data_IF_115925910580
#
_entry.id   IF_115925910580
#
_cell.length_a   1.000
_cell.length_b   1.000
_cell.length_c   1.000
_cell.angle_alpha   90.00
_cell.angle_beta   90.00
_cell.angle_gamma   90.00
#
_symmetry.space_group_name_H-M   'P 1'
#
loop_
_entity.id
_entity.type
_entity.pdbx_description
1 polymer ?
#
# COMPACT_ATOMS: atom_id res chain seq x y z
N UNK A 1 31.56 12.57 5.26
CA UNK A 1 30.56 11.97 5.22
C UNK A 1 30.12 11.16 3.94
N UNK A 2 30.19 9.85 3.55
CA UNK A 2 29.14 9.25 2.43
C UNK A 2 27.82 9.67 2.16
N UNK A 3 26.90 10.26 1.26
CA UNK A 3 25.50 10.45 1.19
C UNK A 3 25.75 9.07 -0.27
N UNK A 4 24.84 8.18 0.94
CA UNK A 4 23.97 6.94 0.10
C UNK A 4 22.94 7.50 -1.25
N UNK A 5 23.47 7.45 -2.76
CA UNK A 5 22.46 8.03 -3.38
C UNK A 5 21.42 6.52 -3.92
N UNK A 6 22.28 5.32 -3.92
CA UNK A 6 21.75 4.08 -4.52
C UNK A 6 20.34 3.66 -3.90
N UNK A 7 20.59 3.64 -2.35
CA UNK A 7 19.48 2.70 -1.44
C UNK A 7 17.98 3.36 -2.24
N UNK A 8 17.43 5.07 -2.44
CA UNK A 8 16.39 4.85 -2.71
C UNK A 8 16.35 5.02 -4.39
N UNK A 9 17.14 4.48 -5.04
CA UNK A 9 16.79 4.64 -6.44
C UNK A 9 17.04 3.00 -6.96
N UNK A 10 17.51 2.23 -6.21
CA UNK A 10 17.83 0.99 -6.43
C UNK A 10 16.66 0.20 -6.79
N UNK A 11 15.16 0.43 -6.29
CA UNK A 11 14.58 0.00 -6.77
C UNK A 11 13.59 0.58 -7.70
N UNK A 12 14.04 1.46 -8.71
CA UNK A 12 13.64 2.48 -9.50
C UNK A 12 14.49 2.25 -10.73
N UNK A 13 14.78 1.66 -11.69
CA UNK A 13 15.91 1.74 -12.84
C UNK A 13 14.53 2.16 -13.68
N UNK A 14 13.27 2.44 -14.18
CA UNK A 14 12.54 3.09 -14.52
C UNK A 14 12.87 4.62 -14.75
N UNK A 15 13.48 4.93 -13.07
CA UNK A 15 14.08 6.39 -13.22
C UNK A 15 15.20 6.79 -14.14
N UNK A 16 16.09 5.45 -14.76
CA UNK A 16 16.99 5.57 -15.46
C UNK A 16 16.63 4.73 -17.20
N UNK A 17 16.16 5.63 -18.38
CA UNK A 17 15.75 4.71 -19.10
C UNK A 17 16.67 4.13 -20.34
N UNK A 18 18.56 4.99 -20.30
CA UNK A 18 19.35 4.70 -20.52
C UNK A 18 20.58 3.75 -19.53
N UNK A 19 19.71 3.28 -18.58
CA UNK A 19 20.65 2.74 -17.55
C UNK A 19 21.79 4.35 -16.83
N UNK A 20 21.79 5.23 -17.27
CA UNK A 20 23.40 6.09 -16.80
C UNK A 20 22.16 7.44 -16.10
N UNK A 21 21.31 7.84 -16.76
CA UNK A 21 20.48 8.93 -16.61
C UNK A 21 19.72 9.23 -16.48
N UNK A 22 19.29 10.41 -14.89
CA UNK A 22 17.81 10.03 -14.40
C UNK A 22 17.22 10.91 -15.25
N UNK A 23 15.60 10.59 -15.42
CA UNK A 23 14.96 11.12 -15.67
C UNK A 23 14.71 12.56 -14.79
N UNK A 24 13.54 13.69 -15.29
CA UNK A 24 13.07 14.81 -14.23
C UNK A 24 13.04 14.23 -12.62
N UNK A 25 12.17 13.13 -11.94
CA UNK A 25 11.98 12.39 -11.05
C UNK A 25 12.76 11.79 -10.09
N UNK A 26 13.40 11.28 -11.08
CA UNK A 26 15.22 10.74 -10.61
C UNK A 26 16.44 11.38 -10.21
N UNK A 27 16.28 12.96 -10.74
CA UNK A 27 16.68 13.65 -10.03
C UNK A 27 16.48 14.26 -9.07
N UNK A 28 14.93 14.84 -9.11
CA UNK A 28 14.66 15.40 -7.87
C UNK A 28 14.88 14.31 -6.40
N UNK A 29 14.32 13.25 -6.59
CA UNK A 29 14.76 11.68 -5.78
C UNK A 29 16.51 12.16 -5.11
N UNK A 30 17.25 12.50 -6.38
CA UNK A 30 18.59 12.32 -5.71
C UNK A 30 19.05 13.94 -5.04
N UNK A 31 18.29 15.13 -5.55
CA UNK A 31 18.60 16.13 -5.19
C UNK A 31 18.02 16.20 -3.66
N UNK A 32 16.86 15.40 -3.60
CA UNK A 32 16.28 15.48 -2.16
C UNK A 32 16.85 14.98 -1.01
N UNK A 33 17.60 13.70 -1.24
CA UNK A 33 18.54 13.01 -0.81
C UNK A 33 19.95 13.65 -0.33
N UNK A 34 20.46 14.24 -1.40
CA UNK A 34 21.29 15.15 -0.78
C UNK A 34 20.90 16.10 0.12
N UNK A 35 20.10 16.96 -0.27
CA UNK A 35 19.62 17.98 0.58
C UNK A 35 18.87 17.69 2.01
N UNK A 36 18.55 16.71 2.39
CA UNK A 36 18.01 16.10 3.05
C UNK A 36 19.05 15.43 4.47
N UNK A 37 20.56 14.46 3.55
CA UNK A 37 21.38 14.31 4.47
C UNK A 37 22.35 15.18 4.71
N UNK A 38 22.57 16.69 4.02
CA UNK A 38 22.91 17.98 4.45
C UNK A 38 22.30 18.53 5.27
N UNK A 39 21.11 18.64 5.79
CA UNK A 39 20.34 19.73 6.09
C UNK A 39 19.65 18.64 7.20
N UNK A 40 19.80 17.60 7.43
CA UNK A 40 18.74 16.87 8.06
C UNK A 40 17.43 16.87 7.96
N UNK A 41 16.71 17.83 7.10
CA UNK A 41 15.27 17.79 6.80
C UNK A 41 14.60 16.68 6.18
N UNK A 42 14.20 15.97 6.68
CA UNK A 42 13.17 14.97 5.79
C UNK A 42 11.71 15.20 5.70
N UNK A 43 11.50 16.69 6.31
CA UNK A 43 9.87 16.93 6.44
C UNK A 43 9.57 16.62 7.61
N UNK A 44 9.94 16.13 9.01
CA UNK A 44 9.27 16.06 9.62
C UNK A 44 8.68 14.94 10.20
N UNK A 45 7.88 14.30 11.15
CA UNK A 45 7.21 13.53 11.82
C UNK A 45 6.69 12.86 10.83
N UNK A 46 6.50 11.82 10.32
CA UNK A 46 5.15 11.39 8.98
C UNK A 46 5.23 9.36 9.76
N UNK A 47 3.91 9.00 9.18
CA UNK A 47 4.07 7.84 9.68
C UNK A 47 4.04 7.01 8.26
N UNK A 48 4.27 5.49 8.02
CA UNK A 48 3.87 4.74 6.93
C UNK A 48 2.20 4.99 6.78
N UNK A 49 1.95 4.59 5.08
CA UNK A 49 0.55 4.98 4.97
C UNK A 49 -0.70 3.81 5.60
N UNK A 50 -0.17 2.99 6.22
CA UNK A 50 -1.05 2.04 6.70
C UNK A 50 -1.01 2.46 8.11
N UNK A 51 -0.59 2.92 8.84
CA UNK A 51 -0.98 3.48 9.88
C UNK A 51 -1.86 4.78 10.32
N UNK A 52 -2.85 4.35 10.15
CA UNK A 52 -3.82 5.46 10.38
C UNK A 52 -5.10 4.68 11.97
N UNK A 53 -5.41 5.96 12.02
CA UNK A 53 -7.45 5.19 13.08
C UNK A 53 -7.73 4.25 12.73
N UNK A 54 -8.01 3.28 13.32
CA UNK A 54 -9.11 2.22 13.16
C UNK A 54 -8.18 0.94 13.03
N UNK A 55 -6.80 1.15 12.46
CA UNK A 55 -5.96 -0.25 12.66
C UNK A 55 -6.42 -1.00 13.37
N UNK A 56 -5.73 -2.29 12.68
CA UNK A 56 -5.06 -3.64 13.51
C UNK A 56 -3.93 -3.82 13.36
N UNK A 57 -3.34 -4.20 14.44
CA UNK A 57 -1.91 -4.44 14.50
C UNK A 57 -1.77 -6.39 14.76
N UNK A 58 -1.21 -7.06 14.28
CA UNK A 58 -0.75 -8.09 14.28
C UNK A 58 -0.87 -8.67 15.37
N UNK A 59 -1.43 -9.77 15.44
CA UNK A 59 -1.34 -10.58 17.38
C UNK A 59 -0.44 -11.65 17.01
N UNK A 60 0.25 -11.80 17.92
CA UNK A 60 1.42 -13.28 18.51
C UNK A 60 2.57 -12.95 17.73
N UNK A 61 2.99 -11.73 16.71
CA UNK A 61 4.32 -10.98 16.27
C UNK A 61 4.06 -9.84 17.00
N UNK A 62 5.69 -9.62 16.81
CA UNK A 62 6.02 -8.45 17.22
C UNK A 62 5.61 -7.15 16.43
N UNK A 63 5.43 -6.41 17.23
CA UNK A 63 4.21 -5.12 16.67
C UNK A 63 5.24 -3.77 16.18
N UNK A 64 5.29 -3.51 15.19
CA UNK A 64 6.54 -2.59 14.53
C UNK A 64 5.72 -1.49 14.00
N UNK A 65 5.92 -0.23 14.34
CA UNK A 65 5.31 1.29 14.31
C UNK A 65 6.84 1.94 13.88
N UNK A 66 6.58 2.49 12.45
CA UNK A 66 7.36 2.93 11.69
C UNK A 66 7.10 4.38 11.11
N UNK A 67 8.03 5.04 10.19
CA UNK A 67 8.36 6.24 9.63
C UNK A 67 9.06 7.03 9.48
N UNK A 68 8.90 8.33 9.16
CA UNK A 68 10.16 9.23 9.28
C UNK A 68 10.25 10.61 9.65
N UNK A 69 10.86 11.09 10.05
CA UNK A 69 11.22 12.62 10.52
C UNK A 69 12.77 13.21 10.54
N UNK A 70 12.79 13.95 10.60
CA UNK A 70 14.24 14.50 10.56
C UNK A 70 15.18 14.07 11.37
N UNK A 71 16.89 13.68 10.57
CA UNK A 71 17.77 13.15 10.71
C UNK A 71 18.18 13.34 12.34
N UNK A 72 18.20 12.35 13.13
CA UNK A 72 18.80 12.89 14.21
C UNK A 72 17.45 12.79 15.27
N UNK A 73 16.49 13.17 14.73
CA UNK A 73 15.39 13.52 16.12
C UNK A 73 15.32 12.13 16.76
N UNK A 74 14.53 12.39 17.74
CA UNK A 74 14.16 11.74 18.72
C UNK A 74 12.67 11.40 18.18
N UNK A 75 12.27 9.98 18.17
CA UNK A 75 11.12 9.87 18.16
C UNK A 75 10.18 8.66 19.42
N UNK A 76 9.25 8.93 20.05
CA UNK A 76 9.03 8.27 21.36
C UNK A 76 7.79 7.91 20.75
N UNK A 77 7.34 6.43 20.93
CA UNK A 77 5.94 5.87 21.04
C UNK A 77 6.01 4.91 21.79
N UNK A 78 4.64 5.48 21.98
CA UNK A 78 3.67 5.39 23.52
C UNK A 78 2.64 4.09 22.66
N UNK A 79 2.11 2.78 23.28
CA UNK A 79 1.59 1.70 22.96
C UNK A 79 0.90 1.07 24.32
N UNK A 80 -0.53 1.15 24.87
CA UNK A 80 -0.86 0.54 25.90
C UNK A 80 0.42 1.60 27.03
N UNK A 81 0.61 0.71 27.82
CA UNK A 81 1.31 1.14 29.36
C UNK A 81 3.10 1.40 28.68
N UNK A 82 3.34 0.67 27.69
CA UNK A 82 4.78 0.51 27.18
C UNK A 82 4.98 1.97 26.18
N UNK A 83 5.98 2.85 26.82
CA UNK A 83 6.74 3.91 26.17
C UNK A 83 8.26 3.65 25.43
N UNK A 84 8.24 3.61 24.14
CA UNK A 84 9.57 3.46 23.66
C UNK A 84 10.15 4.30 22.84
N UNK A 85 11.29 4.47 22.80
CA UNK A 85 12.21 5.56 21.82
C UNK A 85 13.34 5.02 20.90
N UNK A 86 13.13 5.67 19.71
CA UNK A 86 14.60 5.61 19.07
C UNK A 86 15.09 6.85 18.29
N UNK A 87 16.01 7.16 17.95
CA UNK A 87 16.88 8.15 17.06
C UNK A 87 16.62 7.75 15.82
N UNK A 88 15.91 8.67 14.81
CA UNK A 88 16.00 8.46 13.17
C UNK A 88 17.19 8.50 12.88
N UNK A 89 17.56 7.59 11.82
CA UNK A 89 18.96 7.74 10.90
C UNK A 89 19.19 8.61 10.07
N UNK A 90 20.27 8.53 9.55
CA UNK A 90 20.88 9.55 8.61
C UNK A 90 20.02 10.15 7.50
N UNK A 91 19.19 9.20 6.99
CA UNK A 91 18.17 9.03 6.10
C UNK A 91 16.84 9.28 6.78
N UNK A 92 16.62 9.88 8.24
CA UNK A 92 15.15 10.33 8.57
C UNK A 92 13.83 9.33 8.87
N UNK A 93 14.59 8.02 8.70
CA UNK A 93 13.66 6.82 8.76
C UNK A 93 14.03 6.11 10.51
N UNK A 94 12.99 5.81 11.18
CA UNK A 94 12.94 5.33 12.33
C UNK A 94 12.01 3.70 12.39
N UNK A 95 11.80 3.21 13.08
CA UNK A 95 11.02 1.88 13.34
C UNK A 95 11.28 1.46 15.19
N UNK A 96 10.44 1.48 15.60
CA UNK A 96 9.88 1.15 17.14
C UNK A 96 9.17 -0.64 16.83
N UNK A 97 9.74 -1.89 17.82
CA UNK A 97 9.47 -2.54 17.91
C UNK A 97 8.34 -3.04 19.25
N UNK A 98 7.51 -2.85 19.22
CA UNK A 98 7.00 -3.77 20.62
C UNK A 98 6.65 -5.22 21.01
N UNK A 99 6.72 -5.70 22.12
CA UNK A 99 6.69 -7.25 21.89
C UNK A 99 5.09 -7.74 21.53
N UNK A 100 5.46 -9.06 21.16
CA UNK A 100 3.98 -9.61 20.38
C UNK A 100 2.74 -9.43 21.55
N UNK A 101 1.59 -8.72 20.92
CA UNK A 101 0.47 -9.11 22.09
C UNK A 101 -0.80 -9.71 21.73
N UNK A 102 -1.49 -10.08 22.59
CA UNK A 102 -2.71 -10.95 22.81
C UNK A 102 -3.88 -10.12 21.99
N UNK A 103 -4.53 -10.66 21.65
CA UNK A 103 -5.66 -10.32 20.77
C UNK A 103 -6.56 -9.03 22.05
N UNK A 104 -7.39 -8.45 21.38
CA UNK A 104 -8.08 -6.69 22.26
C UNK A 104 -8.10 -5.60 21.45
N UNK A 105 -8.18 -4.64 21.97
CA UNK A 105 -8.66 -2.87 22.41
C UNK A 105 -10.60 -2.93 22.73
N UNK A 106 -10.61 -1.40 21.99
CA UNK A 106 -9.65 -0.53 21.51
C UNK A 106 -8.43 -0.28 22.65
N UNK A 107 -7.18 0.41 21.69
CA UNK A 107 -6.23 0.98 22.52
C UNK A 107 -5.96 2.32 21.45
N UNK A 108 -4.99 3.30 22.22
CA UNK A 108 -4.46 4.27 21.52
C UNK A 108 -2.91 3.80 21.50
N UNK A 109 -2.65 4.55 20.24
CA UNK A 109 -0.52 4.68 19.89
C UNK A 109 -0.18 6.16 19.58
N UNK A 110 0.65 6.41 20.42
CA UNK A 110 0.86 7.95 20.70
C UNK A 110 2.15 8.08 20.07
N UNK A 111 2.61 8.64 19.35
CA UNK A 111 3.75 8.98 18.55
C UNK A 111 4.13 10.24 18.49
N UNK A 112 5.41 10.43 19.16
CA UNK A 112 6.03 12.16 19.23
C UNK A 112 7.43 12.18 18.79
N UNK A 113 7.70 13.15 18.32
CA UNK A 113 8.99 13.74 17.77
C UNK A 113 9.16 15.12 17.84
N UNK A 114 9.84 15.83 18.77
CA UNK A 114 9.81 17.29 18.78
C UNK A 114 8.74 18.30 19.37
N UNK A 115 8.53 18.79 18.40
CA UNK A 115 6.68 19.64 18.67
C UNK A 115 5.34 19.12 18.13
N UNK A 116 5.64 17.72 17.32
CA UNK A 116 4.67 17.17 16.90
C UNK A 116 4.36 16.04 17.68
N UNK A 117 3.03 15.88 17.31
CA UNK A 117 2.47 14.55 18.53
C UNK A 117 1.13 14.29 17.42
N UNK A 118 1.11 12.65 17.34
CA UNK A 118 0.35 12.24 16.70
C UNK A 118 -0.02 11.35 17.16
N UNK A 119 -1.02 10.89 17.04
CA UNK A 119 -2.14 9.80 18.25
C UNK A 119 -3.03 9.34 17.25
N UNK A 120 -3.04 7.70 16.98
CA UNK A 120 -3.93 6.85 16.29
C UNK A 120 -4.57 6.16 17.60
N UNK A 121 -6.28 6.27 17.13
CA UNK A 121 -7.05 5.79 17.77
C UNK A 121 -8.05 4.44 17.15
N UNK A 122 -9.06 3.82 18.46
CA UNK A 122 -9.74 3.38 18.37
C UNK A 122 -8.75 1.40 17.39
N UNK A 123 -7.46 1.58 18.17
CA UNK A 123 -6.89 0.25 17.38
C UNK A 123 -7.05 -1.08 18.03
N UNK A 124 -6.94 -1.75 17.48
CA UNK A 124 -7.67 -3.42 17.95
C UNK A 124 -5.87 -4.31 17.54
N UNK A 125 -5.67 -4.86 18.54
CA UNK A 125 -4.91 -6.39 17.68
C UNK A 125 -5.65 -7.26 17.87
N UNK A 126 -5.04 -8.16 16.29
CA UNK A 126 -6.20 -9.14 15.73
C UNK A 126 -5.34 -9.49 14.85
N UNK A 127 -6.23 -10.48 13.71
CA UNK A 127 -5.24 -10.81 12.70
C UNK A 127 -5.68 -10.18 11.52
N UNK A 128 -4.51 -9.83 10.38
CA UNK A 128 -4.35 -9.42 9.48
C UNK A 128 -4.28 -9.90 7.98
N UNK A 129 -4.93 -9.67 7.40
CA UNK A 129 -5.07 -10.15 6.15
C UNK A 129 -5.16 -9.35 5.29
N UNK A 130 -4.14 -9.62 4.18
CA UNK A 130 -3.78 -8.89 3.18
C UNK A 130 -4.35 -9.73 1.77
N UNK A 131 -5.45 -8.75 1.46
CA UNK A 131 -6.43 -9.13 0.12
C UNK A 131 -6.54 -8.76 -1.37
N UNK A 132 -5.33 -9.11 -1.83
CA UNK A 132 -4.79 -8.94 -3.69
C UNK A 132 -5.19 -9.74 -4.56
N UNK A 133 -5.26 -8.97 -5.49
CA UNK A 133 -5.80 -9.94 -6.74
C UNK A 133 -6.38 -8.56 -8.01
N UNK A 134 -6.89 -9.25 -8.70
CA UNK A 134 -7.66 -8.71 -9.92
C UNK A 134 -9.20 -8.48 -9.75
N UNK A 135 -10.16 -8.48 -10.62
CA UNK A 135 -11.69 -8.37 -10.62
C UNK A 135 -12.31 -9.50 -10.06
N UNK A 136 -11.95 -10.43 -9.70
CA UNK A 136 -12.54 -11.35 -8.63
C UNK A 136 -12.51 -10.65 -7.18
N UNK A 137 -11.20 -10.50 -6.55
CA UNK A 137 -10.86 -9.58 -5.31
C UNK A 137 -11.20 -8.24 -5.73
N UNK A 138 -11.55 -7.78 -6.41
CA UNK A 138 -12.02 -6.43 -6.90
C UNK A 138 -13.48 -5.89 -6.26
N UNK A 139 -14.18 -7.46 -6.56
CA UNK A 139 -15.49 -7.71 -7.18
C UNK A 139 -16.06 -6.88 -5.88
N UNK A 140 -16.99 -6.11 -5.81
CA UNK A 140 -17.70 -5.05 -4.27
C UNK A 140 -19.06 -5.92 -3.47
N UNK A 141 -19.22 -6.05 -2.39
CA UNK A 141 -19.59 -6.64 -1.73
C UNK A 141 -21.30 -6.24 -2.31
N UNK A 142 -21.60 -4.97 -2.42
CA UNK A 142 -22.84 -4.85 -3.16
C UNK A 142 -23.38 -5.78 -4.27
N UNK A 143 -22.73 -5.87 -4.69
CA UNK A 143 -22.62 -6.78 -6.27
C UNK A 143 -22.63 -7.91 -5.72
N UNK A 144 -22.31 -8.65 -4.80
CA UNK A 144 -22.70 -10.24 -4.60
C UNK A 144 -24.13 -10.49 -4.52
N UNK A 145 -24.79 -11.80 -4.45
CA UNK A 145 -25.49 -12.66 -3.98
C UNK A 145 -26.03 -11.90 -2.79
N UNK A 146 -27.07 -11.62 -2.44
CA UNK A 146 -27.76 -11.18 -0.93
C UNK A 146 -26.92 -10.18 -0.91
N UNK A 147 -26.02 -8.96 -1.29
CA UNK A 147 -25.03 -8.10 -1.07
C UNK A 147 -25.64 -6.53 -0.03
N UNK A 148 -26.48 -6.67 -0.89
CA UNK A 148 -27.52 -5.48 -0.10
C UNK A 148 -27.81 -5.37 1.17
N UNK A 149 -28.17 -7.21 1.52
CA UNK A 149 -28.77 -7.55 2.86
C UNK A 149 -27.31 -7.54 3.56
N UNK A 150 -26.71 -8.04 3.63
CA UNK A 150 -25.10 -7.94 3.99
C UNK A 150 -24.71 -6.83 4.26
N UNK A 151 -24.74 -6.03 3.39
CA UNK A 151 -24.09 -4.56 3.63
C UNK A 151 -24.42 -4.17 4.72
N UNK A 152 -26.32 -4.17 5.26
CA UNK A 152 -26.71 -3.62 6.15
C UNK A 152 -26.50 -4.40 7.65
N UNK A 153 -26.12 -5.52 7.24
CA UNK A 153 -26.05 -6.58 8.35
C UNK A 153 -24.57 -5.99 8.99
N UNK A 154 -23.72 -5.61 8.51
CA UNK A 154 -22.20 -5.24 8.61
C UNK A 154 -22.10 -4.21 9.81
N UNK A 155 -23.43 -3.40 10.01
CA UNK A 155 -23.02 -2.45 11.63
C UNK A 155 -22.62 -3.33 12.83
N UNK A 156 -23.55 -4.92 12.77
CA UNK A 156 -22.69 -5.73 13.85
C UNK A 156 -21.48 -6.12 13.88
N UNK A 157 -20.43 -5.95 12.70
CA UNK A 157 -19.12 -6.19 12.45
C UNK A 157 -18.32 -5.35 13.09
N UNK A 158 -18.44 -4.92 14.63
CA UNK A 158 -17.24 -4.21 15.45
C UNK A 158 -16.22 -4.89 15.46
N UNK A 159 -15.76 -6.00 15.28
CA UNK A 159 -14.25 -6.61 15.32
C UNK A 159 -13.25 -6.70 13.81
N UNK A 160 -14.40 -6.29 12.83
CA UNK A 160 -13.83 -6.11 11.41
C UNK A 160 -13.93 -4.72 11.49
N UNK A 161 -12.27 -4.66 10.49
CA UNK A 161 -11.26 -3.11 10.16
C UNK A 161 -11.31 -3.46 8.87
N UNK A 162 -11.68 -2.59 8.02
CA UNK A 162 -11.09 -2.63 6.56
C UNK A 162 -10.12 -1.70 6.10
N UNK A 163 -9.02 -2.24 5.36
CA UNK A 163 -8.01 -0.90 4.79
C UNK A 163 -8.36 -0.81 3.11
N UNK A 164 -9.05 0.09 2.85
CA UNK A 164 -9.08 -0.01 1.10
C UNK A 164 -8.56 0.54 0.21
N UNK A 165 -7.25 -0.12 -0.32
CA UNK A 165 -6.38 0.58 -0.94
C UNK A 165 -6.96 0.97 -2.26
N UNK A 166 -7.04 2.00 -2.97
CA UNK A 166 -7.47 2.79 -4.26
C UNK A 166 -6.38 2.97 -5.37
N UNK A 167 -6.69 2.44 -6.14
CA UNK A 167 -5.57 2.93 -7.29
C UNK A 167 -5.86 4.21 -7.50
N UNK A 168 -4.97 4.88 -8.04
CA UNK A 168 -5.12 6.53 -9.06
C UNK A 168 -6.00 5.68 -10.15
N UNK A 169 -5.55 4.96 -10.97
CA UNK A 169 -6.17 4.56 -12.45
C UNK A 169 -6.77 2.82 -12.17
N UNK A 170 -7.85 2.28 -12.63
CA UNK A 170 -8.18 0.94 -12.35
C UNK A 170 -8.12 0.90 -14.22
N UNK A 171 -8.06 1.06 -15.17
CA UNK A 171 -7.72 1.04 -16.69
C UNK A 171 -6.45 2.16 -16.93
N UNK A 172 -6.10 1.58 -18.46
CA UNK A 172 -5.41 2.27 -19.18
C UNK A 172 -5.89 2.17 -20.46
N UNK A 173 -7.18 2.26 -20.23
CA UNK A 173 -8.03 2.54 -21.94
C UNK A 173 -7.32 4.50 -22.29
N UNK A 174 -6.95 4.78 -21.16
CA UNK A 174 -6.50 6.30 -21.85
C UNK A 174 -5.29 7.03 -21.35
N UNK A 175 -4.24 7.95 -22.31
CA UNK A 175 -3.46 7.72 -21.38
C UNK A 175 -3.02 8.70 -20.08
N UNK A 176 -1.81 7.93 -19.65
CA UNK A 176 -2.04 8.51 -17.72
C UNK A 176 -1.70 9.71 -17.92
N UNK A 177 -2.22 11.35 -17.44
CA UNK A 177 -1.93 12.22 -17.01
C UNK A 177 -0.15 12.58 -16.53
N UNK A 178 0.15 13.74 -16.74
CA UNK A 178 1.32 14.00 -15.81
C UNK A 178 1.48 13.81 -14.32
N UNK A 179 0.07 14.35 -13.47
CA UNK A 179 -0.33 13.98 -12.17
C UNK A 179 -0.27 12.30 -11.52
N UNK A 180 -0.69 11.91 -12.64
CA UNK A 180 -0.92 10.32 -12.53
C UNK A 180 0.40 9.39 -12.66
N UNK A 181 1.26 10.10 -13.36
CA UNK A 181 2.31 9.52 -13.80
C UNK A 181 3.57 9.84 -12.16
N UNK A 182 3.28 11.15 -12.34
CA UNK A 182 4.45 11.70 -11.24
C UNK A 182 4.10 11.19 -9.79
N UNK A 183 2.90 10.89 -9.51
CA UNK A 183 2.32 10.05 -8.19
C UNK A 183 3.05 8.73 -8.31
N UNK A 184 2.60 7.91 -9.70
CA UNK A 184 2.88 6.58 -10.10
C UNK A 184 4.61 6.45 -9.75
N UNK A 185 5.86 7.55 -9.96
CA UNK A 185 6.73 7.57 -10.17
C UNK A 185 7.30 7.64 -8.44
N UNK A 186 6.49 8.31 -7.67
CA UNK A 186 6.92 8.70 -6.33
C UNK A 186 6.09 7.27 -5.56
N UNK A 187 6.02 5.98 -5.86
CA UNK A 187 5.12 4.81 -5.30
C UNK A 187 3.77 5.00 -4.47
N UNK A 188 2.89 6.19 -5.21
CA UNK A 188 2.16 6.55 -4.48
C UNK A 188 0.41 6.29 -5.28
N UNK A 189 0.77 4.81 -6.03
CA UNK A 189 -0.26 4.83 -6.81
C UNK A 189 -1.60 4.16 -6.40
N UNK A 190 -1.12 3.26 -4.87
CA UNK A 190 -2.21 3.15 -3.91
C UNK A 190 -2.21 4.34 -2.67
N UNK A 191 -4.12 4.50 -2.42
CA UNK A 191 -3.81 5.47 -1.28
C UNK A 191 -4.88 4.57 -0.16
N UNK A 192 -5.22 5.10 0.74
CA UNK A 192 -6.01 4.20 1.45
C UNK A 192 -6.10 4.57 3.16
N UNK A 193 -7.02 4.09 3.95
CA UNK A 193 -7.12 4.30 5.35
C UNK A 193 -7.86 3.21 5.69
N UNK A 194 -7.48 3.10 7.18
CA UNK A 194 -8.57 1.88 8.01
C UNK A 194 -10.09 2.52 8.11
N UNK A 195 -10.93 1.51 8.08
CA UNK A 195 -12.36 1.76 8.62
C UNK A 195 -12.85 0.87 9.95
N UNK A 196 -14.06 1.43 10.51
CA UNK A 196 -14.77 0.60 10.92
C UNK A 196 -15.57 -0.07 9.66
N UNK A 197 -15.98 -2.23 10.05
CA UNK A 197 -16.67 -2.40 9.26
C UNK A 197 -18.49 -1.71 9.37
N UNK A 198 -18.95 -1.08 8.47
CA UNK A 198 -20.05 -0.51 8.51
C UNK A 198 -20.94 -0.50 7.27
N UNK A 199 -22.32 -0.22 7.02
CA UNK A 199 -22.75 -0.29 5.73
C UNK A 199 -22.38 0.32 5.27
N UNK A 200 -21.34 2.12 5.26
CA UNK A 200 -20.68 2.40 4.32
C UNK A 200 -19.54 2.33 3.68
N UNK A 201 -18.59 1.91 4.65
CA UNK A 201 -16.98 1.31 4.41
C UNK A 201 -17.22 0.04 3.69
N UNK A 202 -18.57 -1.01 3.74
CA UNK A 202 -18.17 -2.30 3.62
C UNK A 202 -18.57 -2.34 1.80
N UNK A 203 -19.48 -1.85 1.62
CA UNK A 203 -20.33 -0.95 0.02
C UNK A 203 -19.37 -1.51 -0.74
N UNK A 204 -18.17 -0.95 -0.82
CA UNK A 204 -17.96 -0.89 -1.74
C UNK A 204 -16.27 -1.93 -1.96
N UNK A 205 -15.85 -2.46 -0.57
CA UNK A 205 -15.42 -3.55 -0.22
C UNK A 205 -15.65 -4.80 -1.07
N UNK A 206 -13.87 -5.65 -0.84
CA UNK A 206 -14.33 -6.93 -1.81
C UNK A 206 -15.08 -8.18 -1.06
N UNK A 207 -16.10 -8.63 -1.65
CA UNK A 207 -16.96 -9.60 -0.99
C UNK A 207 -16.53 -10.37 -0.77
N UNK A 208 -15.48 -11.18 -1.15
CA UNK A 208 -14.80 -12.52 -1.04
C UNK A 208 -13.55 -11.96 0.37
N UNK A 209 -13.34 -10.92 0.31
CA UNK A 209 -12.44 -10.61 1.69
C UNK A 209 -13.21 -10.24 2.86
N UNK A 210 -14.22 -9.62 2.12
CA UNK A 210 -15.48 -9.75 3.46
C UNK A 210 -16.55 -11.06 4.49
N UNK A 211 -16.60 -11.57 3.03
CA UNK A 211 -17.06 -12.82 3.76
C UNK A 211 -16.07 -13.78 4.35
N UNK A 212 -14.61 -13.81 4.06
CA UNK A 212 -13.85 -14.57 4.71
C UNK A 212 -13.42 -13.87 5.99
N UNK A 213 -13.47 -12.74 6.20
CA UNK A 213 -13.12 -12.14 7.47
C UNK A 213 -14.22 -12.23 8.24
N UNK A 214 -15.22 -12.00 7.92
CA UNK A 214 -16.93 -12.45 8.82
C UNK A 214 -16.59 -13.76 9.41
N UNK A 215 -16.19 -14.65 8.71
CA UNK A 215 -16.11 -16.10 9.07
C UNK A 215 -15.11 -16.35 9.81
N UNK A 216 -14.04 -16.13 9.68
CA UNK A 216 -12.82 -16.07 10.73
C UNK A 216 -12.84 -15.42 12.27
N UNK A 217 -13.16 -13.71 11.72
CA UNK A 217 -13.66 -13.22 13.19
C UNK A 217 -14.50 -13.80 14.22
N UNK A 218 -15.76 -14.38 13.27
CA UNK A 218 -16.48 -15.56 13.98
C UNK A 218 -16.11 -16.60 14.64
N UNK A 219 -15.15 -17.33 13.73
CA UNK A 219 -14.93 -18.55 14.33
C UNK A 219 -13.58 -18.51 15.66
N UNK A 220 -13.02 -17.69 15.20
CA UNK A 220 -11.34 -17.20 16.20
C UNK A 220 -11.93 -16.47 17.55
N UNK A 221 -12.99 -16.05 17.11
CA UNK A 221 -13.35 -14.77 18.33
C UNK A 221 -12.10 -13.57 18.44
N UNK A 222 -12.03 -13.27 17.29
CA UNK A 222 -10.56 -12.20 17.23
C UNK A 222 -11.13 -11.01 16.29
N UNK A 223 -10.37 -10.16 16.57
CA UNK A 223 -10.34 -9.09 15.52
C UNK A 223 -9.50 -9.64 14.34
N UNK A 224 -10.63 -9.20 13.29
CA UNK A 224 -9.75 -9.37 12.02
C UNK A 224 -9.74 -7.85 11.36
N UNK A 225 -8.32 -7.48 11.15
CA UNK A 225 -8.03 -6.60 9.66
C UNK A 225 -7.95 -6.98 8.33
N UNK A 226 -8.61 -6.56 7.18
CA UNK A 226 -8.96 -7.33 5.72
C UNK A 226 -8.06 -5.65 5.39
N UNK A 227 -7.00 -5.95 4.36
CA UNK A 227 -5.91 -4.78 3.57
C UNK A 227 -6.71 -5.84 2.12
N UNK A 228 -7.45 -4.76 1.82
CA UNK A 228 -7.67 -5.14 0.28
C UNK A 228 -6.54 -3.82 -0.99
N UNK A 229 -6.54 -4.68 -1.93
CA UNK A 229 -5.64 -3.91 -2.70
C UNK A 229 -5.26 -4.82 -3.88
N UNK A 230 -6.19 -4.33 -5.04
CA UNK A 230 -7.07 -5.07 -6.44
C UNK A 230 -6.54 -4.23 -7.05
N UNK A 231 -6.73 -4.66 -8.52
CA UNK A 231 -6.86 -3.54 -9.35
C UNK A 231 -7.62 -4.99 -10.85
N UNK A 232 -8.34 -4.68 -11.29
CA UNK A 232 -9.25 -5.06 -12.46
C UNK A 232 -8.17 -5.44 -13.57
N UNK A 233 -8.27 -6.55 -14.42
CA UNK A 233 -7.33 -7.19 -15.42
C UNK A 233 -5.81 -6.77 -15.36
N UNK A 234 -5.63 -6.84 -13.91
CA UNK A 234 -4.32 -6.79 -13.70
C UNK A 234 -3.49 -8.62 -13.86
N UNK A 235 -1.92 -8.30 -14.34
CA UNK A 235 -1.51 -9.91 -14.72
C UNK A 235 -1.17 -10.15 -13.13
N UNK A 236 -1.06 -11.86 -13.27
CA UNK A 236 -0.37 -12.21 -11.81
C UNK A 236 1.27 -11.40 -11.22
N UNK A 237 2.08 -11.04 -12.49
CA UNK A 237 3.32 -10.72 -12.26
C UNK A 237 3.52 -9.13 -11.37
N UNK A 238 2.45 -8.65 -11.84
CA UNK A 238 1.85 -7.02 -10.88
C UNK A 238 1.91 -7.81 -9.54
N UNK A 239 1.93 -8.39 -8.86
CA UNK A 239 1.58 -8.82 -7.56
C UNK A 239 2.88 -10.07 -6.97
N UNK A 240 3.65 -9.68 -8.55
CA UNK A 240 5.58 -10.44 -7.59
C UNK A 240 6.29 -8.95 -7.36
N UNK A 241 6.88 -9.26 -6.35
CA UNK A 241 7.85 -8.70 -6.07
C UNK A 241 8.81 -8.17 -6.96
N UNK A 242 9.21 -6.95 -7.70
CA UNK A 242 10.67 -6.82 -8.33
C UNK A 242 11.83 -7.74 -8.38
N UNK A 243 12.50 -7.83 -7.07
CA UNK A 243 13.63 -8.48 -6.90
C UNK A 243 13.49 -9.96 -7.44
N UNK A 244 11.90 -10.80 -7.03
CA UNK A 244 12.12 -11.68 -7.97
C UNK A 244 12.37 -11.77 -9.55
N UNK A 245 11.08 -10.84 -10.03
CA UNK A 245 11.56 -10.53 -11.24
C UNK A 245 12.38 -10.09 -12.25
N UNK A 246 13.73 -9.83 -11.52
CA UNK A 246 14.38 -9.40 -12.04
C UNK A 246 15.81 -10.52 -11.88
N UNK A 247 15.61 -11.55 -11.24
CA UNK A 247 16.41 -12.47 -11.09
C UNK A 247 15.32 -14.11 -11.63
N UNK A 248 14.43 -13.50 -12.39
CA UNK A 248 13.72 -15.13 -13.31
C UNK A 248 13.99 -14.94 -14.37
N UNK A 249 15.18 -15.84 -15.24
CA UNK A 249 14.86 -15.50 -16.59
C UNK A 249 13.77 -15.31 -17.81
N UNK A 250 12.75 -16.03 -17.19
CA UNK A 250 11.47 -16.11 -17.68
C UNK A 250 10.84 -15.26 -17.83
N UNK A 251 10.95 -13.55 -16.73
CA UNK A 251 10.12 -12.89 -16.73
C UNK A 251 10.39 -11.46 -16.84
N UNK A 252 12.03 -11.76 -16.77
CA UNK A 252 13.04 -10.21 -16.39
C UNK A 252 12.32 -9.25 -17.61
N UNK A 253 12.27 -9.83 -18.92
CA UNK A 253 11.69 -9.04 -20.28
C UNK A 253 10.75 -8.25 -19.62
N UNK A 254 9.75 -8.75 -19.28
CA UNK A 254 8.51 -7.65 -18.48
C UNK A 254 8.90 -6.61 -18.11
N UNK A 255 9.81 -6.60 -17.04
CA UNK A 255 10.98 -4.91 -16.98
C UNK A 255 11.24 -4.51 -17.55
N UNK A 256 11.95 -4.74 -19.00
CA UNK A 256 12.81 -4.01 -19.77
C UNK A 256 12.17 -3.65 -21.02
N UNK A 257 11.02 -4.76 -21.52
CA UNK A 257 10.28 -4.60 -22.60
C UNK A 257 8.85 -4.44 -22.75
N UNK A 258 8.28 -4.25 -21.57
CA UNK A 258 7.25 -3.80 -21.73
C UNK A 258 6.26 -2.88 -22.34
N UNK A 259 7.21 -1.69 -22.72
CA UNK A 259 6.48 -1.16 -23.33
C UNK A 259 6.36 -1.22 -25.11
N UNK A 260 7.19 -2.41 -25.26
CA UNK A 260 6.99 -3.06 -26.69
C UNK A 260 6.18 -3.77 -27.05
N UNK A 261 5.49 -4.31 -26.00
CA UNK A 261 4.15 -5.49 -25.83
C UNK A 261 4.77 -6.62 -26.04
N UNK A 262 6.31 -6.95 -26.38
CA UNK A 262 6.61 -8.19 -26.38
C UNK A 262 6.55 -9.11 -26.12
N UNK A 263 6.32 -9.07 -24.88
CA UNK A 263 5.60 -10.40 -23.68
C UNK A 263 3.98 -10.62 -23.73
N UNK A 264 3.68 -9.73 -24.30
CA UNK A 264 2.02 -9.99 -24.39
C UNK A 264 2.07 -11.26 -25.86
N UNK A 265 1.09 -12.44 -25.14
CA UNK A 265 0.65 -13.09 -26.10
C UNK A 265 0.47 -13.15 -27.63
N UNK A 266 0.83 -13.41 -28.70
CA UNK A 266 0.87 -12.91 -30.46
C UNK A 266 -1.14 -13.08 -29.86
N UNK A 267 -1.78 -13.71 -30.05
CA UNK A 267 -3.23 -14.03 -30.17
C UNK A 267 -3.75 -12.68 -29.31
N UNK A 268 -3.40 -12.24 -28.44
CA UNK A 268 -3.48 -11.21 -27.59
C UNK A 268 -3.66 -9.61 -28.20
N UNK A 269 -2.26 -9.12 -28.81
CA UNK A 269 -2.09 -8.24 -29.95
C UNK A 269 -3.07 -8.26 -30.66
N UNK A 270 -3.01 -9.47 -31.83
CA UNK A 270 -3.86 -9.63 -32.94
C UNK A 270 -5.31 -9.27 -32.30
N UNK A 271 -6.47 -9.52 -31.27
CA UNK A 271 -7.40 -9.21 -30.78
C UNK A 271 -7.90 -7.89 -30.66
N UNK A 272 -6.62 -7.10 -29.75
CA UNK A 272 -6.64 -6.29 -29.38
C UNK A 272 -6.95 -5.05 -30.44
N UNK A 273 -5.41 -5.49 -31.71
CA UNK A 273 -5.35 -5.23 -32.78
C UNK A 273 -6.77 -4.89 -33.72
N UNK A 274 -7.92 -5.93 -33.74
CA UNK A 274 -8.79 -6.32 -34.42
C UNK A 274 -10.17 -5.59 -33.48
N UNK A 275 -10.36 -5.28 -32.05
CA UNK A 275 -10.73 -4.53 -31.71
C UNK A 275 -11.01 -2.87 -32.23
N UNK A 276 -9.39 -2.47 -31.61
CA UNK A 276 -9.50 -1.09 -32.15
C UNK A 276 -9.38 -0.85 -33.76
N UNK A 277 -9.29 -1.75 -34.07
CA UNK A 277 -9.97 -1.38 -35.76
C UNK A 277 -11.62 -1.36 -36.17
N UNK A 278 -11.57 -2.09 -35.41
CA UNK A 278 -13.31 -2.37 -35.43
C UNK A 278 -14.22 -0.59 -34.48
N UNK A 279 -13.47 -0.57 -33.56
CA UNK A 279 -14.14 0.50 -32.45
C UNK A 279 -13.79 2.12 -33.89
N UNK A 280 -12.66 1.82 -34.28
CA UNK A 280 -12.14 3.25 -34.99
C UNK A 280 -13.48 3.38 -36.66
N UNK A 281 -13.84 2.06 -37.31
CA UNK A 281 -15.08 1.88 -38.22
C UNK A 281 -16.42 2.57 -37.91
N UNK A 282 -16.39 2.83 -36.59
CA UNK A 282 -18.08 3.05 -36.14
C UNK A 282 -18.23 4.57 -36.25
N UNK A 283 -17.28 5.29 -36.33
CA UNK A 283 -17.45 6.74 -36.31
C UNK A 283 -17.93 7.32 -37.69
#
# INVERSE_FOLDING_TARGET
DLIDLHENLYPRPDLFPDALHPIKEGAAILAQTVYGNITKDFGGLKLAAVFTDNMVLQRQQPIQIYGTANGGDLVEVTFKQQKKSTITDRYGKWKITFPAQVHGGPYEVSIRSNQKNIVLKNILVGDIWFCSGQSNMAFQLQNSENGAAEVKKAIAQSTIRLFQGKAIRETDDTPWDSITLAKTNQLKFFSGSWSTCDSTSVKEFSAIAYYFGKNIAHEENVPVGLIQIAVGGSPIESWIDRYTLEHDDKVVDLLTNWRKSDFIMPWVRERAGVNLKNATNTK
#
